data_IF_753311528079
#
_entry.id   IF_753311528079
#
_cell.length_a   1.000
_cell.length_b   1.000
_cell.length_c   1.000
_cell.angle_alpha   90.00
_cell.angle_beta   90.00
_cell.angle_gamma   90.00
#
_symmetry.space_group_name_H-M   'P 1'
#
loop_
_entity.id
_entity.type
_entity.pdbx_description
1 polymer ?
#
# COMPACT_ATOMS: atom_id res chain seq x y z
N UNK A 1 -16.57 0.83 -14.18
CA UNK A 1 -16.90 0.86 -12.10
C UNK A 1 -15.45 -0.14 -11.99
N UNK A 2 -16.36 -1.38 -12.27
CA UNK A 2 -15.64 -3.06 -11.76
C UNK A 2 -13.74 -2.94 -12.76
N UNK A 3 -14.33 -2.75 -14.05
CA UNK A 3 -13.43 -2.69 -14.71
C UNK A 3 -12.04 -1.71 -14.63
N UNK A 4 -12.30 -0.93 -14.00
CA UNK A 4 -11.27 0.43 -13.55
C UNK A 4 -10.62 -0.21 -11.63
N UNK A 5 -11.04 -1.13 -11.48
CA UNK A 5 -10.55 -1.78 -10.44
C UNK A 5 -11.25 -1.11 -9.12
N UNK A 6 -12.16 -0.22 -9.29
CA UNK A 6 -13.24 0.03 -8.27
C UNK A 6 -14.39 -0.79 -7.83
N UNK A 7 -14.60 -1.48 -6.47
CA UNK A 7 -15.76 -1.79 -6.18
C UNK A 7 -16.74 -1.82 -5.49
N UNK A 8 -17.77 -0.51 -5.99
CA UNK A 8 -18.83 0.21 -5.18
C UNK A 8 -19.89 -1.20 -4.48
N UNK A 9 -20.08 -0.65 -3.19
CA UNK A 9 -21.32 -0.83 -2.51
C UNK A 9 -22.70 -0.66 -2.84
N UNK A 10 -23.61 -1.20 -2.92
CA UNK A 10 -25.04 -1.27 -3.14
C UNK A 10 -25.49 0.12 -2.94
N UNK A 11 -24.99 0.49 -1.57
CA UNK A 11 -25.62 2.18 -1.10
C UNK A 11 -24.84 2.79 -1.91
N UNK A 12 -23.48 2.54 -2.60
CA UNK A 12 -23.21 3.82 -3.07
C UNK A 12 -23.73 4.20 -4.53
N UNK A 13 -23.77 2.70 -5.05
CA UNK A 13 -24.79 2.93 -6.33
C UNK A 13 -26.01 3.56 -6.50
N UNK A 14 -26.72 3.50 -5.08
CA UNK A 14 -27.71 3.98 -5.19
C UNK A 14 -27.77 5.28 -4.71
N UNK A 15 -26.51 5.98 -3.55
CA UNK A 15 -26.53 7.47 -4.08
C UNK A 15 -25.92 7.78 -5.25
N UNK A 16 -25.27 7.34 -5.82
CA UNK A 16 -24.67 7.54 -7.45
C UNK A 16 -25.73 7.83 -8.57
N UNK A 17 -26.98 6.66 -7.85
CA UNK A 17 -28.20 6.74 -9.14
C UNK A 17 -28.86 8.17 -8.86
N UNK A 18 -28.94 8.30 -7.58
CA UNK A 18 -30.01 9.90 -7.20
C UNK A 18 -29.38 10.97 -7.60
N UNK A 19 -28.09 11.18 -8.21
CA UNK A 19 -27.48 12.26 -7.76
C UNK A 19 -27.07 12.50 -9.68
N UNK A 20 -28.00 11.35 -10.16
CA UNK A 20 -27.85 11.77 -12.14
C UNK A 20 -29.01 11.97 -12.27
N UNK A 21 -28.88 13.61 -12.17
CA UNK A 21 -30.33 14.35 -13.45
C UNK A 21 -30.15 13.46 -14.54
N UNK A 22 -31.45 12.49 -15.11
CA UNK A 22 -31.79 12.46 -16.58
C UNK A 22 -30.84 11.75 -16.96
N UNK A 23 -30.22 10.54 -16.73
CA UNK A 23 -29.86 9.04 -16.67
C UNK A 23 -28.81 9.05 -18.07
N UNK A 24 -28.39 10.18 -18.14
CA UNK A 24 -27.04 10.60 -19.30
C UNK A 24 -26.22 10.51 -18.35
N UNK A 25 -24.94 10.41 -18.49
CA UNK A 25 -23.63 10.31 -17.47
C UNK A 25 -22.40 10.95 -18.55
N UNK A 26 -21.81 12.04 -18.76
CA UNK A 26 -21.01 12.23 -19.52
C UNK A 26 -19.72 11.95 -19.14
N UNK A 27 -18.58 12.10 -19.72
CA UNK A 27 -17.51 11.82 -19.73
C UNK A 27 -16.92 12.67 -17.80
N UNK A 28 -17.20 13.29 -18.03
CA UNK A 28 -16.89 14.85 -16.94
C UNK A 28 -17.43 14.80 -15.73
N UNK A 29 -18.90 14.34 -15.71
CA UNK A 29 -19.67 13.80 -14.43
C UNK A 29 -18.76 12.63 -14.00
N UNK A 30 -18.95 11.38 -14.97
CA UNK A 30 -18.19 10.66 -14.26
C UNK A 30 -16.95 10.51 -13.51
N UNK A 31 -15.99 11.52 -14.18
CA UNK A 31 -14.61 11.86 -13.27
C UNK A 31 -15.13 12.53 -11.99
N UNK A 32 -15.60 13.29 -11.90
CA UNK A 32 -16.16 14.46 -10.71
C UNK A 32 -17.15 13.31 -9.63
N UNK A 33 -17.60 12.40 -10.10
CA UNK A 33 -18.14 11.37 -9.43
C UNK A 33 -17.49 10.68 -9.05
N UNK A 34 -16.57 9.67 -9.59
CA UNK A 34 -15.99 8.64 -9.23
C UNK A 34 -14.36 9.11 -9.05
N UNK A 35 -13.58 10.28 -9.51
CA UNK A 35 -12.41 10.63 -9.13
C UNK A 35 -12.02 10.52 -7.99
N UNK A 36 -12.60 11.41 -6.76
CA UNK A 36 -12.49 11.35 -5.29
C UNK A 36 -12.75 9.94 -4.78
N UNK A 37 -13.52 9.40 -5.27
CA UNK A 37 -13.57 7.54 -4.83
C UNK A 37 -12.74 6.79 -5.43
N UNK A 38 -11.74 6.98 -6.53
CA UNK A 38 -11.21 6.07 -6.99
C UNK A 38 -10.19 6.62 -6.21
N UNK A 39 -9.86 8.14 -5.90
CA UNK A 39 -8.29 7.98 -5.25
C UNK A 39 -8.24 7.81 -3.81
N UNK A 40 -9.87 7.89 -3.80
CA UNK A 40 -9.70 7.53 -1.90
C UNK A 40 -9.35 5.92 -1.83
N UNK A 41 -10.07 5.13 -2.46
CA UNK A 41 -10.09 3.90 -2.66
C UNK A 41 -9.09 2.94 -3.21
N UNK A 42 -8.83 3.73 -4.46
CA UNK A 42 -7.45 3.26 -5.11
C UNK A 42 -6.00 3.50 -4.03
N UNK A 43 -6.20 4.66 -2.99
CA UNK A 43 -5.21 5.20 -2.32
C UNK A 43 -4.77 3.53 -1.44
N UNK A 44 -5.74 3.40 -0.52
CA UNK A 44 -6.04 2.28 0.16
C UNK A 44 -5.56 1.05 -0.79
N UNK A 45 -6.01 0.31 -1.54
CA UNK A 45 -5.60 -0.87 -2.95
C UNK A 45 -4.55 -0.68 -3.31
N UNK A 46 -4.30 0.50 -3.96
CA UNK A 46 -2.92 0.88 -4.70
C UNK A 46 -2.05 0.57 -3.51
N UNK A 47 -2.05 1.63 -2.15
CA UNK A 47 -1.04 1.36 -0.94
C UNK A 47 -0.62 -0.07 -0.93
N UNK A 48 -1.65 -0.68 -0.55
CA UNK A 48 -1.48 -2.40 -0.53
C UNK A 48 -0.71 -3.18 -1.36
N UNK A 49 -0.88 -2.85 -2.46
CA UNK A 49 -0.67 -3.24 -3.38
C UNK A 49 0.81 -3.20 -3.68
N UNK A 50 1.04 -2.46 -3.85
CA UNK A 50 2.50 -1.67 -3.99
C UNK A 50 3.73 -1.92 -2.70
N UNK A 51 2.92 -1.63 -1.22
CA UNK A 51 3.22 -2.09 -0.41
C UNK A 51 3.72 -3.66 -0.62
N UNK A 52 3.04 -4.70 -0.60
CA UNK A 52 3.00 -6.06 -0.75
C UNK A 52 4.43 -5.98 -2.21
N UNK A 53 4.06 -5.78 -3.20
CA UNK A 53 5.27 -5.85 -3.99
C UNK A 53 7.04 -5.12 -3.38
N UNK A 54 6.63 -4.02 -2.55
CA UNK A 54 7.97 -3.67 -2.09
C UNK A 54 8.35 -5.05 -0.71
N UNK A 55 7.06 -5.57 -0.27
CA UNK A 55 7.91 -6.57 0.44
C UNK A 55 8.11 -7.74 0.69
N UNK A 56 7.86 -7.97 -0.85
CA UNK A 56 8.28 -9.03 -2.13
C UNK A 56 9.69 -8.57 -2.46
N UNK A 57 10.34 -7.50 -2.51
CA UNK A 57 11.29 -6.82 -3.10
C UNK A 57 12.35 -6.72 -1.62
N UNK A 58 12.05 -6.82 -0.99
CA UNK A 58 13.08 -6.76 0.55
C UNK A 58 12.97 -8.67 0.75
N UNK A 59 11.52 -9.25 0.99
CA UNK A 59 11.44 -10.94 1.43
C UNK A 59 12.19 -11.59 -0.12
N UNK A 60 13.65 -11.47 0.14
CA UNK A 60 13.75 -12.27 -1.09
C UNK A 60 13.82 -13.89 -0.96
N UNK A 61 13.84 -14.34 0.13
CA UNK A 61 13.61 -15.91 0.54
C UNK A 61 12.16 -15.92 0.21
N UNK A 62 11.23 -15.27 0.51
CA UNK A 62 9.72 -16.27 0.03
C UNK A 62 8.66 -15.65 1.90
N UNK A 63 9.80 -16.12 2.42
CA UNK A 63 8.81 -16.41 4.01
C UNK A 63 7.88 -15.89 4.64
N UNK A 64 7.75 -14.59 4.06
CA UNK A 64 6.75 -13.60 4.25
C UNK A 64 6.62 -12.64 5.73
N UNK A 65 8.13 -12.80 5.84
CA UNK A 65 9.06 -11.96 7.00
C UNK A 65 10.05 -11.20 6.53
N UNK A 66 10.82 -10.39 7.12
CA UNK A 66 12.03 -9.41 6.47
C UNK A 66 12.69 -9.67 7.38
N UNK A 67 13.96 -10.62 7.14
CA UNK A 67 15.21 -10.39 8.29
C UNK A 67 16.10 -9.45 8.10
N UNK A 68 17.20 -9.36 9.11
CA UNK A 68 17.82 -7.84 9.05
C UNK A 68 18.73 -7.70 8.17
N UNK A 69 19.19 -9.31 7.58
CA UNK A 69 20.33 -9.28 6.22
C UNK A 69 19.63 -9.15 4.82
N UNK A 70 18.19 -8.92 4.80
CA UNK A 70 17.55 -9.19 3.88
C UNK A 70 16.98 -7.33 3.87
N UNK A 71 16.86 -6.54 4.75
CA UNK A 71 16.35 -5.87 5.29
C UNK A 71 17.71 -4.76 4.89
N UNK A 72 18.87 -5.17 5.39
CA UNK A 72 20.12 -4.64 4.77
C UNK A 72 20.61 -4.73 3.21
N UNK A 73 20.09 -6.01 2.77
CA UNK A 73 20.28 -5.85 0.87
C UNK A 73 19.39 -4.93 0.50
N UNK A 74 18.23 -4.95 0.80
CA UNK A 74 16.93 -4.17 -0.09
C UNK A 74 17.53 -2.47 0.39
N UNK A 75 17.89 -2.11 1.51
CA UNK A 75 18.41 -1.11 1.78
C UNK A 75 19.55 -0.21 0.86
N UNK A 76 20.33 -1.39 0.83
CA UNK A 76 21.57 -1.12 -0.04
C UNK A 76 21.34 -1.27 -1.94
N UNK A 77 20.51 -1.69 -2.13
CA UNK A 77 19.81 -1.58 -3.44
C UNK A 77 18.95 -0.07 -3.50
N UNK A 78 18.39 0.15 -2.44
CA UNK A 78 17.07 1.48 -2.45
C UNK A 78 18.28 2.49 -2.07
N UNK A 79 19.03 2.71 -1.61
CA UNK A 79 19.81 4.27 -0.83
C UNK A 79 21.15 4.03 -1.52
N UNK A 80 21.49 2.71 -2.37
CA UNK A 80 22.95 2.96 -2.59
C UNK A 80 24.15 3.13 -2.14
N UNK A 81 24.23 3.73 -0.67
CA UNK A 81 25.23 3.43 0.31
C UNK A 81 24.92 2.22 1.47
N UNK A 82 25.94 1.99 1.66
CA UNK A 82 26.37 1.04 2.75
C UNK A 82 25.83 1.37 4.38
N UNK A 83 24.56 1.05 4.33
CA UNK A 83 23.90 1.43 5.45
C UNK A 83 24.90 0.16 6.79
N UNK A 84 24.80 0.89 7.58
CA UNK A 84 25.90 -0.07 8.69
C UNK A 84 24.57 -0.48 9.52
N UNK A 85 25.68 -1.79 10.30
CA UNK A 85 24.77 -2.38 10.79
C UNK A 85 23.77 -1.83 12.48
N UNK A 86 24.71 -0.85 12.66
CA UNK A 86 24.01 -0.07 13.83
C UNK A 86 22.72 0.30 13.44
N UNK A 87 22.43 1.27 12.31
CA UNK A 87 22.01 1.77 11.22
C UNK A 87 20.46 0.94 11.36
N UNK A 88 20.73 0.17 10.69
CA UNK A 88 19.75 -1.64 10.44
C UNK A 88 19.05 -2.02 12.02
N UNK A 89 20.02 -1.48 12.99
CA UNK A 89 19.90 -2.50 14.05
C UNK A 89 18.63 -1.15 14.91
N UNK A 90 19.02 0.01 14.70
CA UNK A 90 18.30 1.20 14.85
C UNK A 90 16.81 1.25 14.30
N UNK A 91 16.76 1.10 13.22
CA UNK A 91 15.39 0.74 11.98
C UNK A 91 14.51 -0.75 12.42
N UNK A 92 15.49 -1.49 12.94
CA UNK A 92 14.60 -2.59 13.25
C UNK A 92 13.69 -2.35 14.49
N UNK A 93 14.72 -1.79 15.83
CA UNK A 93 14.01 -1.71 17.13
C UNK A 93 12.99 -0.77 16.76
N UNK A 94 12.77 0.12 16.04
CA UNK A 94 11.71 1.72 15.60
C UNK A 94 10.83 0.52 15.05
N UNK A 95 10.60 -0.66 14.21
CA UNK A 95 9.32 -1.17 13.12
C UNK A 95 9.35 -2.52 14.02
N UNK A 96 10.27 -3.28 14.71
CA UNK A 96 10.21 -4.85 15.33
C UNK A 96 9.31 -3.92 16.74
N UNK A 97 7.74 -4.66 16.47
CA UNK A 97 7.22 -3.99 17.70
C UNK A 97 7.01 -5.75 18.46
N UNK A 98 6.94 -6.87 17.46
CA UNK A 98 6.59 -8.31 18.69
C UNK A 98 8.61 -8.56 18.89
N UNK A 99 9.18 -8.25 18.75
CA UNK A 99 10.25 -8.45 19.45
C UNK A 99 11.05 -9.76 19.03
N UNK A 100 10.48 -10.18 17.80
CA UNK A 100 11.50 -11.35 17.22
C UNK A 100 12.54 -11.49 16.64
N UNK A 101 12.99 -9.54 16.15
CA UNK A 101 14.02 -9.75 15.11
C UNK A 101 13.38 -9.67 13.91
N UNK A 102 12.61 -9.56 13.27
CA UNK A 102 11.93 -9.71 11.92
C UNK A 102 10.85 -8.50 11.67
N UNK A 103 10.90 -8.29 10.69
CA UNK A 103 10.00 -7.84 10.09
C UNK A 103 8.65 -8.23 9.34
N UNK A 104 7.43 -8.46 10.19
CA UNK A 104 6.05 -8.65 9.39
C UNK A 104 5.51 -7.72 8.11
N UNK A 105 5.12 -8.31 7.67
CA UNK A 105 3.97 -7.47 6.44
C UNK A 105 3.21 -6.48 7.49
N UNK A 106 2.93 -6.28 8.80
CA UNK A 106 1.99 -5.63 9.16
C UNK A 106 3.09 -4.32 9.83
N UNK A 107 3.98 -5.00 10.08
CA UNK A 107 5.15 -3.94 10.99
C UNK A 107 5.37 -3.34 9.26
N UNK A 108 6.12 -3.61 8.52
CA UNK A 108 6.06 -3.13 7.26
C UNK A 108 5.53 -2.52 6.74
N UNK A 109 4.12 -2.19 6.61
CA UNK A 109 2.77 -1.87 6.24
C UNK A 109 2.68 -0.24 7.21
N UNK A 110 3.16 -0.62 8.26
CA UNK A 110 2.72 0.61 10.09
C UNK A 110 4.23 1.31 9.95
N UNK A 111 5.56 0.83 9.39
CA UNK A 111 6.55 1.50 8.77
C UNK A 111 6.54 2.82 7.65
N UNK A 112 5.65 2.71 6.92
CA UNK A 112 5.44 3.36 5.35
C UNK A 112 4.32 3.90 5.66
N UNK A 113 3.17 3.78 6.54
CA UNK A 113 1.97 3.95 6.47
C UNK A 113 2.18 5.27 7.45
N UNK A 114 3.60 6.01 7.64
CA UNK A 114 3.25 7.05 8.81
C UNK A 114 3.89 8.51 7.94
#
# INVERSE_FOLDING_TARGET
MRTMGYMPTEMELIELSQQISGGKIDFEDFVELMGPKMLAETADMIGVKELRDAFREFDSNGDGQISLMELREAMKKLMGEQVTNKEISEILKDVDLNGDGLVDFEEFVRMMSR
#
